data_IF_491637571518
#
_entry.id   IF_491637571518
#
_cell.length_a   1.000
_cell.length_b   1.000
_cell.length_c   1.000
_cell.angle_alpha   90.00
_cell.angle_beta   90.00
_cell.angle_gamma   90.00
#
_symmetry.space_group_name_H-M   'P 1'
#
loop_
_entity.id
_entity.type
_entity.pdbx_description
1 polymer ?
#
# COMPACT_ATOMS: atom_id res chain seq x y z
N UNK A 1 -4.16 -15.75 8.48
CA UNK A 1 -3.95 -14.67 6.65
C UNK A 1 -2.58 -15.11 6.28
N UNK A 2 -2.62 -15.06 4.88
CA UNK A 2 -1.69 -15.86 4.13
C UNK A 2 -0.42 -15.40 4.49
N UNK A 3 0.69 -15.77 4.12
CA UNK A 3 1.99 -15.60 4.35
C UNK A 3 2.05 -14.14 2.91
N UNK A 4 1.62 -14.52 2.09
CA UNK A 4 2.09 -13.39 1.09
C UNK A 4 1.72 -12.73 1.83
N UNK A 5 -0.38 -12.46 1.95
CA UNK A 5 -0.54 -11.33 2.01
C UNK A 5 0.05 -10.28 3.23
N UNK A 6 0.83 -11.28 4.21
CA UNK A 6 1.40 -10.88 5.46
C UNK A 6 2.40 -9.80 5.05
N UNK A 7 3.53 -10.58 3.96
CA UNK A 7 4.18 -9.73 3.75
C UNK A 7 4.16 -8.50 3.00
N UNK A 8 3.12 -8.20 2.18
CA UNK A 8 2.22 -7.29 0.96
C UNK A 8 2.15 -6.63 2.37
N UNK A 9 1.50 -6.68 3.29
CA UNK A 9 0.81 -5.72 4.48
C UNK A 9 2.14 -5.02 5.10
N UNK A 10 2.96 -5.77 5.79
CA UNK A 10 3.93 -5.43 6.58
C UNK A 10 5.16 -4.36 5.23
N UNK A 11 4.72 -4.51 4.20
CA UNK A 11 5.97 -3.79 3.22
C UNK A 11 5.26 -2.59 2.90
N UNK A 12 3.84 -2.47 2.70
CA UNK A 12 3.16 -1.20 2.44
C UNK A 12 3.06 -0.55 3.40
N UNK A 13 3.34 -1.28 4.87
CA UNK A 13 3.39 -0.13 5.65
C UNK A 13 4.26 0.52 6.41
N UNK A 14 5.89 -0.49 5.79
CA UNK A 14 7.20 0.53 5.79
C UNK A 14 7.04 1.47 4.54
N UNK A 15 6.05 1.71 3.72
CA UNK A 15 5.99 2.98 2.90
C UNK A 15 5.13 3.74 3.46
N UNK A 16 4.45 3.91 4.73
CA UNK A 16 3.54 4.53 5.37
C UNK A 16 2.51 4.33 5.41
N UNK A 17 2.03 3.46 5.05
CA UNK A 17 0.51 3.46 4.52
C UNK A 17 -0.20 3.07 5.73
N UNK A 18 -1.23 3.85 6.30
CA UNK A 18 -2.05 3.59 7.56
C UNK A 18 -2.09 2.60 7.52
N UNK A 19 -1.96 2.25 9.03
CA UNK A 19 -2.88 0.35 9.68
C UNK A 19 -4.01 0.54 9.10
N UNK A 20 -4.87 1.26 9.72
CA UNK A 20 -6.12 1.43 9.64
C UNK A 20 -6.95 1.45 7.91
N UNK A 21 -6.01 2.03 6.79
CA UNK A 21 -6.08 1.64 5.55
C UNK A 21 -5.75 0.40 4.95
N UNK A 22 -5.18 -0.40 5.52
CA UNK A 22 -4.49 -1.40 5.66
C UNK A 22 -5.58 -2.72 6.14
N UNK A 23 -6.07 -2.40 6.81
CA UNK A 23 -6.75 -3.19 7.89
C UNK A 23 -8.03 -3.42 7.04
N UNK A 24 -8.89 -2.28 6.33
CA UNK A 24 -9.48 -1.92 5.36
C UNK A 24 -10.15 -2.56 4.72
N UNK A 25 -8.74 -2.56 3.50
CA UNK A 25 -8.54 -3.25 2.45
C UNK A 25 -8.53 -4.86 2.68
N UNK A 26 -7.71 -4.78 3.66
CA UNK A 26 -6.97 -6.70 3.92
C UNK A 26 -8.54 -7.19 4.15
N UNK A 27 -9.56 -6.52 5.50
CA UNK A 27 -10.73 -7.08 5.38
C UNK A 27 -11.78 -7.11 4.60
N UNK A 28 -11.64 -6.84 3.74
CA UNK A 28 -12.72 -6.63 2.06
C UNK A 28 -12.40 -7.47 1.09
N UNK A 29 -12.75 -8.68 1.03
CA UNK A 29 -12.54 -9.41 -0.08
C UNK A 29 -12.38 -8.85 -1.21
N UNK A 30 -13.38 -8.06 -2.11
CA UNK A 30 -13.26 -7.38 -3.44
C UNK A 30 -11.87 -6.17 -3.00
N UNK A 31 -11.56 -5.75 -2.45
CA UNK A 31 -10.52 -4.76 -2.58
C UNK A 31 -9.15 -5.84 -2.07
N UNK A 32 -8.77 -6.41 -1.69
CA UNK A 32 -7.63 -7.77 -1.20
C UNK A 32 -7.80 -8.36 -2.50
N UNK A 33 -8.53 -8.45 -2.97
CA UNK A 33 -8.66 -9.24 -4.50
C UNK A 33 -7.88 -8.38 -5.57
N UNK A 34 -7.91 -7.06 -5.32
CA UNK A 34 -7.78 -6.11 -6.56
C UNK A 34 -6.31 -5.75 -6.45
N UNK A 35 -6.11 -5.89 -5.29
CA UNK A 35 -4.58 -5.27 -4.61
C UNK A 35 -3.97 -6.71 -4.97
N UNK A 36 -4.10 -7.89 -4.50
CA UNK A 36 -3.36 -9.06 -4.80
C UNK A 36 -2.86 -9.00 -6.51
N UNK A 37 -3.66 -8.74 -7.21
CA UNK A 37 -3.91 -9.02 -8.59
C UNK A 37 -2.91 -8.12 -9.06
N UNK A 38 -3.02 -7.03 -8.47
CA UNK A 38 -2.06 -6.04 -8.72
C UNK A 38 -0.30 -6.00 -8.23
N UNK A 39 -0.23 -6.55 -7.44
CA UNK A 39 0.89 -7.19 -6.74
C UNK A 39 1.77 -7.96 -7.70
N UNK A 40 0.56 -9.30 -8.03
CA UNK A 40 1.52 -10.28 -8.87
C UNK A 40 1.39 -9.55 -10.64
N UNK A 41 0.93 -8.76 -10.90
CA UNK A 41 1.03 -8.16 -12.18
C UNK A 41 2.86 -7.70 -11.88
N UNK A 42 2.21 -6.75 -10.82
CA UNK A 42 3.92 -6.03 -10.88
C UNK A 42 5.04 -7.08 -11.21
N UNK A 43 4.67 -8.06 -9.82
CA UNK A 43 6.13 -9.24 -9.83
C UNK A 43 6.42 -9.48 -11.26
N UNK A 44 4.88 -10.16 -11.87
CA UNK A 44 5.31 -10.46 -13.21
C UNK A 44 6.32 -9.98 -14.23
N UNK A 45 5.74 -8.47 -14.28
CA UNK A 45 6.69 -7.54 -15.03
C UNK A 45 8.18 -6.94 -14.67
N UNK A 46 8.39 -7.81 -13.34
CA UNK A 46 9.94 -8.33 -13.07
C UNK A 46 10.29 -6.54 -11.87
N UNK A 47 9.17 -6.38 -11.41
CA UNK A 47 9.44 -5.47 -10.18
C UNK A 47 9.67 -6.37 -9.12
N UNK A 48 10.78 -5.48 -8.35
CA UNK A 48 10.99 -5.95 -7.22
C UNK A 48 10.24 -5.99 -5.92
N UNK A 49 9.86 -6.93 -4.78
CA UNK A 49 8.99 -6.31 -3.91
C UNK A 49 8.37 -5.40 -3.26
N UNK A 50 9.87 -4.78 -3.28
CA UNK A 50 10.01 -3.27 -2.69
C UNK A 50 9.38 -2.26 -3.53
N UNK A 51 9.69 -2.76 -5.00
CA UNK A 51 9.37 -2.05 -5.97
C UNK A 51 7.88 -1.94 -6.35
N UNK A 52 7.33 -3.12 -6.08
CA UNK A 52 6.55 -3.20 -6.11
C UNK A 52 5.17 -2.85 -4.97
N UNK A 53 5.82 -2.95 -3.36
CA UNK A 53 5.02 -2.52 -2.38
C UNK A 53 4.81 -0.68 -2.54
N UNK A 54 6.00 -0.41 -3.17
CA UNK A 54 6.14 1.33 -4.05
C UNK A 54 5.14 1.40 -4.52
N UNK A 55 4.86 1.00 -5.76
CA UNK A 55 3.65 1.07 -6.62
C UNK A 55 2.30 1.10 -6.18
N UNK A 56 2.02 -0.33 -5.31
CA UNK A 56 0.68 0.00 -4.85
C UNK A 56 0.76 1.06 -3.65
N UNK A 57 1.67 1.02 -2.65
CA UNK A 57 1.35 2.30 -2.12
C UNK A 57 0.66 3.42 -2.42
N UNK A 58 1.44 3.60 -3.42
CA UNK A 58 1.37 4.94 -4.30
C UNK A 58 -0.10 5.31 -5.19
N UNK A 59 -0.99 3.76 -5.37
CA UNK A 59 -2.18 3.42 -5.89
C UNK A 59 -3.36 3.55 -4.69
N UNK A 60 -2.96 3.61 -3.63
CA UNK A 60 -3.36 3.54 -2.56
C UNK A 60 -3.48 5.08 -2.19
N UNK A 61 -2.83 5.74 -2.31
CA UNK A 61 -2.61 7.12 -1.47
C UNK A 61 -3.19 7.79 -2.59
N UNK A 62 -3.14 7.60 -4.04
CA UNK A 62 -4.14 8.11 -4.93
C UNK A 62 -5.86 8.09 -4.56
N UNK A 63 -5.87 6.76 -4.31
CA UNK A 63 -7.52 6.39 -4.15
C UNK A 63 -8.01 7.05 -3.02
N UNK A 64 -7.01 7.26 -1.65
CA UNK A 64 -7.60 8.16 -0.75
C UNK A 64 -7.46 9.93 -1.04
N UNK A 65 -6.97 9.98 -2.35
CA UNK A 65 -6.76 11.41 -2.72
C UNK A 65 -6.32 12.03 -1.50
N UNK A 66 -5.10 11.54 -1.33
CA UNK A 66 -3.79 11.72 -0.41
C UNK A 66 -2.64 11.84 -0.94
N UNK A 67 -1.74 12.37 -0.68
CA UNK A 67 -0.65 12.08 -1.02
C UNK A 67 1.08 11.97 0.56
N UNK A 68 2.00 10.80 -0.05
CA UNK A 68 2.53 10.57 1.66
C UNK A 68 2.81 12.06 2.48
N UNK A 69 3.26 12.89 1.46
CA UNK A 69 3.41 14.44 2.26
C UNK A 69 1.90 14.89 3.07
N UNK A 70 1.18 14.50 2.85
CA UNK A 70 -0.07 15.11 3.70
C UNK A 70 -0.14 14.39 5.00
N UNK A 71 0.52 13.26 4.86
CA UNK A 71 0.44 12.55 6.10
C UNK A 71 0.92 12.96 6.59
N UNK A 72 1.99 13.89 6.84
CA UNK A 72 3.07 14.69 7.36
C UNK A 72 3.40 15.59 7.84
N UNK A 73 2.14 16.43 7.32
CA UNK A 73 1.87 17.50 6.74
C UNK A 73 2.02 18.50 7.96
N UNK A 74 2.32 18.05 9.09
CA UNK A 74 2.12 18.46 10.47
C UNK A 74 3.47 19.26 10.50
N UNK A 75 4.62 18.34 10.10
CA UNK A 75 5.94 19.29 10.01
C UNK A 75 6.51 19.99 8.57
N UNK A 76 5.36 19.45 7.83
CA UNK A 76 5.92 20.92 7.11
C UNK A 76 5.31 22.33 6.88
N UNK A 77 4.23 21.93 7.63
CA UNK A 77 3.18 23.21 7.84
C UNK A 77 3.80 23.93 9.15
N UNK A 78 4.62 23.54 9.92
CA UNK A 78 5.63 24.22 11.15
C UNK A 78 6.38 25.26 10.75
N UNK A 79 6.91 24.80 9.77
CA UNK A 79 7.81 26.24 8.38
C UNK A 79 6.84 27.82 8.70
#
# INVERSE_FOLDING_TARGET
MDVKRLNVYRRLRDFRVPSSVLDGIFGNEDDIQILDDAWDALIKDGFQEDEAAKEISAMIFKELNVEPDQLFEDEKESK
#
